data_IF_484197984398
#
_entry.id   IF_484197984398
#
_cell.length_a   1.000
_cell.length_b   1.000
_cell.length_c   1.000
_cell.angle_alpha   90.00
_cell.angle_beta   90.00
_cell.angle_gamma   90.00
#
_symmetry.space_group_name_H-M   'P 1'
#
loop_
_entity.id
_entity.type
_entity.pdbx_description
1 polymer ?
#
# COMPACT_ATOMS: atom_id res chain seq x y z
N UNK A 1 -48.43 51.69 5.36
CA UNK A 1 -47.26 51.75 6.12
C UNK A 1 -46.40 51.11 7.02
N UNK A 2 -45.12 50.72 6.45
CA UNK A 2 -44.48 49.46 7.56
C UNK A 2 -45.08 48.02 7.60
N UNK A 3 -44.80 46.87 6.96
CA UNK A 3 -43.15 46.68 6.93
C UNK A 3 -42.68 46.14 8.01
N UNK A 4 -41.94 44.93 7.84
CA UNK A 4 -40.87 44.23 8.48
C UNK A 4 -41.06 43.62 9.45
N UNK A 5 -40.63 41.92 9.90
CA UNK A 5 -39.77 40.99 9.97
C UNK A 5 -39.47 39.75 10.15
N UNK A 6 -40.49 38.99 9.54
CA UNK A 6 -40.51 37.38 10.00
C UNK A 6 -38.94 37.26 9.80
N UNK A 7 -38.00 36.07 11.14
CA UNK A 7 -36.88 36.11 11.53
C UNK A 7 -37.13 34.37 10.94
N UNK A 8 -36.67 34.24 9.96
CA UNK A 8 -36.17 32.91 9.41
C UNK A 8 -34.98 32.21 9.81
N UNK A 9 -34.77 31.63 10.58
CA UNK A 9 -33.37 30.98 10.27
C UNK A 9 -32.83 29.89 9.33
N UNK A 10 -31.79 30.51 8.17
CA UNK A 10 -31.53 29.66 7.80
C UNK A 10 -31.35 28.27 8.04
N UNK A 11 -31.55 27.35 7.35
CA UNK A 11 -31.55 25.80 7.39
C UNK A 11 -30.23 25.26 7.40
N UNK A 12 -29.48 24.96 8.67
CA UNK A 12 -28.31 24.53 8.39
C UNK A 12 -27.67 23.56 7.48
N UNK A 13 -26.70 23.82 6.26
CA UNK A 13 -26.12 23.07 5.67
C UNK A 13 -25.71 21.22 6.44
N UNK A 14 -26.61 20.84 5.25
CA UNK A 14 -26.19 19.23 5.38
C UNK A 14 -24.79 18.78 5.74
N UNK A 15 -24.20 17.87 6.81
CA UNK A 15 -23.16 17.69 7.41
C UNK A 15 -22.12 17.27 5.86
N UNK A 16 -20.92 17.43 5.72
CA UNK A 16 -20.75 17.44 4.47
C UNK A 16 -20.46 16.29 4.26
N UNK A 17 -20.38 15.55 3.35
CA UNK A 17 -19.93 14.24 3.17
C UNK A 17 -18.76 13.82 4.00
N UNK A 18 -18.02 13.25 5.24
CA UNK A 18 -17.23 13.13 5.53
C UNK A 18 -16.18 12.17 4.58
N UNK A 19 -15.43 13.10 3.89
CA UNK A 19 -14.45 12.32 2.65
C UNK A 19 -13.71 11.55 3.55
N UNK A 20 -13.86 9.72 3.52
CA UNK A 20 -13.40 8.99 4.00
C UNK A 20 -12.40 9.21 4.23
N UNK A 21 -11.29 10.06 5.67
CA UNK A 21 -9.98 9.68 5.99
C UNK A 21 -9.59 8.16 5.69
N UNK A 22 -9.03 7.48 4.64
CA UNK A 22 -9.01 6.46 4.36
C UNK A 22 -7.91 5.98 5.54
N UNK A 23 -8.29 4.95 6.36
CA UNK A 23 -7.45 4.46 7.59
C UNK A 23 -6.08 4.28 7.12
N UNK A 24 -5.20 4.80 7.43
CA UNK A 24 -3.88 4.91 6.89
C UNK A 24 -3.35 4.09 8.42
N UNK A 25 -3.10 2.79 8.15
CA UNK A 25 -3.13 1.59 8.89
C UNK A 25 -0.90 2.43 9.47
N UNK A 26 -0.93 2.24 10.99
CA UNK A 26 0.08 2.17 11.11
C UNK A 26 1.01 0.92 11.91
N UNK A 27 2.26 1.05 11.68
CA UNK A 27 3.09 -0.26 12.60
C UNK A 27 2.98 -0.27 14.32
N UNK A 28 2.37 0.74 14.65
CA UNK A 28 2.18 0.87 15.94
C UNK A 28 0.23 0.88 16.63
N UNK A 29 -0.20 0.48 15.66
CA UNK A 29 -1.83 0.83 15.77
C UNK A 29 -1.65 -0.52 16.91
N UNK A 30 -2.80 0.20 17.28
CA UNK A 30 -3.11 -0.61 18.95
C UNK A 30 -3.92 -1.65 18.69
N UNK A 31 -4.63 -1.84 17.67
CA UNK A 31 -5.55 -2.67 17.28
C UNK A 31 -4.65 -4.23 16.48
N UNK A 32 -3.74 -3.77 15.99
CA UNK A 32 -2.38 -4.80 15.88
C UNK A 32 -1.79 -5.71 16.96
N UNK A 33 -1.68 -6.85 17.32
CA UNK A 33 -0.97 -7.81 18.52
C UNK A 33 0.21 -7.70 17.72
N UNK A 34 1.20 -7.64 19.24
CA UNK A 34 2.67 -7.22 18.96
C UNK A 34 3.93 -7.92 18.18
N UNK A 35 3.38 -9.27 17.81
CA UNK A 35 3.72 -10.05 17.14
C UNK A 35 3.75 -9.82 15.18
N UNK A 36 2.84 -9.13 14.95
CA UNK A 36 2.28 -8.26 13.80
C UNK A 36 3.08 -7.37 13.48
N UNK A 37 2.89 -6.27 14.16
CA UNK A 37 4.11 -5.08 14.10
C UNK A 37 5.34 -4.77 13.20
N UNK A 38 6.18 -6.09 13.58
CA UNK A 38 7.52 -6.00 12.67
C UNK A 38 6.96 -5.87 11.29
N UNK A 39 6.30 -7.13 10.98
CA UNK A 39 5.46 -7.13 9.63
C UNK A 39 5.04 -6.39 8.90
N UNK A 40 3.56 -5.57 9.94
CA UNK A 40 3.20 -4.38 9.33
C UNK A 40 4.59 -3.12 9.19
N UNK A 41 5.21 -3.22 9.81
CA UNK A 41 6.08 -2.00 9.44
C UNK A 41 7.36 -2.20 8.30
N UNK A 42 7.50 -3.36 8.31
CA UNK A 42 8.15 -4.23 6.87
C UNK A 42 7.50 -3.65 5.57
N UNK A 43 6.22 -4.11 6.03
CA UNK A 43 5.58 -4.22 4.36
C UNK A 43 5.23 -2.55 4.18
N UNK A 44 4.72 -1.55 4.86
CA UNK A 44 5.21 -0.10 4.70
C UNK A 44 6.64 0.21 4.30
N UNK A 45 7.45 -0.16 5.02
CA UNK A 45 8.66 0.15 3.86
C UNK A 45 9.08 -0.48 2.63
N UNK A 46 8.60 -1.52 2.43
CA UNK A 46 8.55 -2.40 1.08
C UNK A 46 7.49 -1.74 -0.01
N UNK A 47 6.30 -1.29 0.88
CA UNK A 47 5.48 -0.16 -0.21
C UNK A 47 5.86 1.50 -0.64
N UNK A 48 6.35 1.89 0.17
CA UNK A 48 7.15 3.10 0.44
C UNK A 48 8.63 2.84 -0.89
N UNK A 49 9.24 2.15 -0.52
CA UNK A 49 10.83 1.80 -1.66
C UNK A 49 9.81 1.86 -3.02
N UNK A 50 8.79 0.60 -2.97
CA UNK A 50 8.07 0.40 -4.35
C UNK A 50 7.74 2.15 -5.13
N UNK A 51 7.29 2.73 -4.48
CA UNK A 51 6.10 3.77 -4.89
C UNK A 51 7.14 4.99 -5.14
N UNK A 52 8.83 5.02 -4.48
CA UNK A 52 9.89 5.85 -4.56
C UNK A 52 10.34 5.53 -6.00
N UNK A 53 10.82 3.62 -6.50
CA UNK A 53 11.24 4.00 -7.60
C UNK A 53 10.44 3.99 -8.66
N UNK A 54 8.95 3.97 -8.40
CA UNK A 54 7.99 3.65 -9.22
C UNK A 54 7.36 5.40 -9.70
N UNK A 55 7.93 6.33 -9.12
CA UNK A 55 7.76 7.93 -9.22
C UNK A 55 8.63 8.36 -10.53
N UNK A 56 9.80 7.91 -10.65
CA UNK A 56 10.34 8.10 -11.61
C UNK A 56 10.30 7.46 -13.23
N UNK A 57 9.40 6.15 -13.14
CA UNK A 57 9.37 5.58 -14.03
C UNK A 57 7.64 5.36 -14.44
N UNK A 58 6.45 6.45 -15.12
CA UNK A 58 5.55 6.28 -15.06
C UNK A 58 4.65 5.32 -16.49
N UNK A 59 6.10 4.54 -16.60
CA UNK A 59 5.28 3.33 -17.42
C UNK A 59 4.57 2.00 -16.82
N UNK A 60 5.07 2.34 -14.88
CA UNK A 60 4.57 1.13 -13.87
C UNK A 60 3.63 1.38 -13.31
N UNK A 61 2.32 1.91 -13.96
CA UNK A 61 1.14 2.25 -13.14
C UNK A 61 -0.04 1.47 -12.79
N UNK A 62 0.40 0.03 -13.36
CA UNK A 62 0.20 -1.27 -12.73
C UNK A 62 0.45 -1.46 -11.50
N UNK A 63 1.85 -1.74 -11.17
CA UNK A 63 2.36 -1.99 -10.11
C UNK A 63 2.35 -0.83 -8.99
N UNK A 64 2.27 0.16 -9.33
CA UNK A 64 2.02 1.22 -8.37
C UNK A 64 0.49 1.38 -8.13
N UNK A 65 -0.28 1.31 -8.86
CA UNK A 65 -2.19 0.70 -8.55
C UNK A 65 -1.99 -0.58 -7.49
N UNK A 66 -1.66 -1.66 -8.02
CA UNK A 66 -1.37 -2.58 -6.73
C UNK A 66 -1.08 -2.30 -5.56
N UNK A 67 0.35 -1.86 -5.66
CA UNK A 67 0.93 -1.32 -4.16
C UNK A 67 -0.15 -0.49 -3.24
N UNK A 68 -0.41 0.69 -4.07
CA UNK A 68 -1.70 1.67 -3.50
C UNK A 68 -3.19 0.79 -2.89
N UNK A 69 -3.25 0.01 -3.69
CA UNK A 69 -5.10 -1.17 -3.10
C UNK A 69 -4.45 -1.43 -1.70
N UNK A 70 -3.10 -2.72 -1.97
CA UNK A 70 -2.21 -3.09 -0.57
C UNK A 70 -2.39 -2.32 0.65
N UNK A 71 -1.68 -0.73 -0.17
CA UNK A 71 -1.35 -0.13 1.51
C UNK A 71 -3.48 0.58 1.57
N UNK A 72 -4.08 1.43 0.72
CA UNK A 72 -5.64 2.08 1.36
C UNK A 72 -6.57 1.30 1.62
N UNK A 73 -6.13 -0.21 0.97
CA UNK A 73 -7.54 -1.54 1.20
C UNK A 73 -7.05 -2.57 1.65
N UNK A 74 -6.69 -3.64 1.42
CA UNK A 74 -6.18 -4.78 1.65
C UNK A 74 -5.64 -4.68 3.18
N UNK A 75 -5.03 -3.96 3.35
CA UNK A 75 -4.16 -4.12 4.90
C UNK A 75 -5.14 -3.21 6.51
N UNK A 76 -5.72 -2.12 5.92
CA UNK A 76 -6.69 -1.81 6.68
C UNK A 76 -7.60 -2.47 6.89
N UNK A 77 -8.25 -2.99 6.11
CA UNK A 77 -9.40 -4.02 6.14
C UNK A 77 -9.19 -5.47 6.45
N UNK A 78 -7.80 -6.38 6.76
CA UNK A 78 -7.48 -6.95 7.55
C UNK A 78 -7.37 -6.75 8.67
N UNK A 79 -6.75 -5.48 9.05
CA UNK A 79 -6.37 -5.11 10.04
C UNK A 79 -8.16 -5.19 11.06
N UNK A 80 -8.82 -4.74 10.45
CA UNK A 80 -10.65 -4.19 10.95
C UNK A 80 -10.99 -5.51 11.14
N UNK A 81 -10.84 -6.37 10.57
CA UNK A 81 -11.66 -7.57 10.38
C UNK A 81 -10.69 -8.45 11.33
N UNK A 82 -9.47 -8.29 11.80
CA UNK A 82 -8.98 -8.91 13.09
C UNK A 82 -9.51 -8.38 14.07
N UNK A 83 -9.45 -6.54 14.52
CA UNK A 83 -10.27 -5.55 15.31
C UNK A 83 -11.82 -6.68 15.94
N UNK A 84 -12.32 -6.92 14.95
CA UNK A 84 -13.83 -7.37 15.11
C UNK A 84 -13.87 -8.85 15.35
N UNK A 85 -12.78 -9.16 15.79
CA UNK A 85 -13.09 -10.74 16.65
C UNK A 85 -12.48 -10.38 18.13
N UNK A 86 -13.11 -10.89 19.37
CA UNK A 86 -13.41 -10.22 20.59
C UNK A 86 -12.06 -10.72 20.81
N UNK A 87 -11.28 -10.14 21.74
CA UNK A 87 -9.77 -10.57 22.14
C UNK A 87 -9.54 -11.56 22.46
N UNK A 88 -10.53 -12.58 23.50
CA UNK A 88 -10.34 -13.87 24.27
C UNK A 88 -10.39 -15.10 22.87
N UNK A 89 -10.95 -14.80 22.01
CA UNK A 89 -10.82 -15.59 20.99
C UNK A 89 -10.19 -15.40 19.92
N UNK A 90 -9.08 -14.62 20.09
CA UNK A 90 -8.29 -14.11 18.82
C UNK A 90 -6.79 -15.16 18.92
N UNK A 91 -6.70 -15.70 19.99
CA UNK A 91 -5.74 -17.00 20.12
C UNK A 91 -6.27 -18.15 19.74
N UNK A 92 -7.96 -18.22 20.19
CA UNK A 92 -8.39 -19.51 19.97
C UNK A 92 -8.04 -20.12 18.94
N UNK A 93 -8.03 -21.39 18.72
CA UNK A 93 -8.14 -22.56 17.49
C UNK A 93 -9.49 -22.45 17.14
N UNK A 94 -9.86 -22.11 15.99
CA UNK A 94 -11.03 -22.08 15.53
C UNK A 94 -11.36 -23.68 14.63
N UNK A 95 -12.23 -24.24 15.50
CA UNK A 95 -12.80 -25.52 14.69
C UNK A 95 -12.48 -25.85 13.43
N UNK A 96 -12.91 -24.84 12.72
CA UNK A 96 -13.31 -25.07 11.39
C UNK A 96 -11.86 -24.42 10.78
N UNK A 97 -10.79 -23.78 10.61
CA UNK A 97 -10.37 -23.53 10.48
C UNK A 97 -8.72 -24.36 10.56
N UNK A 98 -8.44 -24.82 11.93
CA UNK A 98 -7.44 -25.13 12.63
C UNK A 98 -6.29 -24.50 12.56
N UNK A 99 -6.73 -23.06 12.79
CA UNK A 99 -5.89 -21.80 12.97
C UNK A 99 -6.40 -21.06 13.78
N UNK A 100 -5.68 -20.09 14.53
CA UNK A 100 -5.93 -19.32 15.00
C UNK A 100 -6.29 -17.64 14.34
N UNK A 101 -7.11 -17.04 14.71
CA UNK A 101 -7.04 -15.09 13.87
C UNK A 101 -5.92 -14.92 13.79
N UNK A 102 -5.08 -14.62 14.67
CA UNK A 102 -3.51 -13.85 14.88
C UNK A 102 -2.95 -14.74 14.03
N UNK A 103 -3.05 -16.53 13.82
CA UNK A 103 -1.78 -16.88 13.04
C UNK A 103 -2.63 -16.43 11.28
N UNK A 104 -3.43 -16.42 11.39
CA UNK A 104 -4.14 -16.28 10.21
C UNK A 104 -3.93 -14.54 9.57
N UNK A 105 -4.00 -13.81 10.41
CA UNK A 105 -3.47 -12.50 10.42
C UNK A 105 -1.64 -12.33 9.81
N UNK A 106 -0.98 -12.46 10.63
CA UNK A 106 0.30 -12.79 10.47
C UNK A 106 0.19 -13.49 8.74
N UNK A 107 -0.11 -14.56 8.47
CA UNK A 107 0.11 -15.24 7.46
C UNK A 107 -0.29 -14.16 6.26
N UNK A 108 -1.21 -13.20 6.24
CA UNK A 108 -2.05 -12.44 5.38
C UNK A 108 -0.46 -11.61 5.17
N UNK A 109 -0.18 -11.16 6.00
CA UNK A 109 0.87 -10.00 6.16
C UNK A 109 2.31 -10.85 5.75
N UNK A 110 2.42 -11.68 5.88
CA UNK A 110 3.77 -12.77 5.01
C UNK A 110 3.60 -12.55 3.64
N UNK A 111 2.33 -13.43 3.11
CA UNK A 111 1.80 -12.72 1.70
C UNK A 111 1.92 -12.15 0.62
N UNK A 112 1.81 -10.86 1.92
CA UNK A 112 1.73 -9.48 0.95
C UNK A 112 2.84 -8.79 0.99
N UNK A 113 3.67 -9.15 1.82
CA UNK A 113 5.04 -9.07 2.07
C UNK A 113 6.09 -9.39 0.75
N UNK A 114 6.00 -11.11 0.85
CA UNK A 114 6.16 -12.04 -0.49
C UNK A 114 5.72 -11.35 -1.69
N UNK A 115 4.60 -10.84 -1.91
CA UNK A 115 4.36 -10.31 -3.93
C UNK A 115 5.06 -9.12 -3.70
N UNK A 116 5.19 -8.08 -2.55
CA UNK A 116 5.90 -6.54 -2.56
C UNK A 116 7.44 -7.29 -2.97
N UNK A 117 8.11 -8.02 -2.15
CA UNK A 117 9.47 -8.36 -2.57
C UNK A 117 9.48 -8.92 -4.50
N UNK A 118 8.59 -9.74 -4.63
CA UNK A 118 8.66 -9.96 -6.23
C UNK A 118 8.81 -8.83 -6.69
N UNK A 119 7.58 -7.58 -6.72
CA UNK A 119 7.40 -6.51 -7.19
C UNK A 119 8.41 -5.83 -7.33
N UNK A 120 9.26 -5.83 -6.38
CA UNK A 120 10.66 -5.21 -5.95
C UNK A 120 11.69 -5.57 -6.41
N UNK A 121 11.96 -7.41 -7.00
CA UNK A 121 12.55 -7.81 -8.02
C UNK A 121 12.58 -7.56 -9.32
N UNK A 122 10.94 -7.07 -9.52
CA UNK A 122 11.19 -7.41 -11.25
C UNK A 122 11.20 -5.93 -11.43
N UNK A 123 10.95 -4.64 -10.26
CA UNK A 123 11.73 -3.39 -10.89
C UNK A 123 12.79 -3.20 -11.34
N UNK A 124 13.54 -4.00 -10.16
CA UNK A 124 14.91 -3.82 -10.29
C UNK A 124 15.58 -4.58 -11.25
N UNK A 125 14.93 -5.56 -12.32
CA UNK A 125 15.37 -6.05 -13.23
C UNK A 125 15.18 -5.65 -14.31
N UNK A 126 13.91 -4.49 -14.38
CA UNK A 126 13.59 -3.40 -15.82
C UNK A 126 14.53 -2.53 -15.33
N UNK A 127 15.49 -1.95 -14.23
CA UNK A 127 15.74 -0.65 -14.46
C UNK A 127 17.32 -1.46 -14.62
N UNK A 128 17.81 -2.87 -14.44
CA UNK A 128 18.91 -3.45 -14.69
C UNK A 128 18.78 -3.54 -16.86
N UNK A 129 17.92 -3.79 -17.00
CA UNK A 129 17.35 -4.12 -18.78
C UNK A 129 17.57 -2.94 -19.19
N UNK A 130 16.83 -1.95 -18.90
CA UNK A 130 17.14 0.30 -19.58
C UNK A 130 18.50 0.27 -19.35
N UNK A 131 19.28 -0.40 -18.29
CA UNK A 131 20.77 0.31 -18.51
C UNK A 131 21.29 -0.14 -18.92
N UNK A 132 21.26 -1.67 -19.34
CA UNK A 132 21.97 -2.48 -20.19
C UNK A 132 22.15 -2.03 -21.63
N UNK A 133 20.15 -1.62 -21.90
CA UNK A 133 19.87 -1.38 -23.55
C UNK A 133 20.69 0.44 -23.52
N UNK A 134 20.43 1.13 -22.77
CA UNK A 134 21.42 2.23 -22.65
C UNK A 134 22.83 2.06 -23.12
N UNK A 135 23.39 1.48 -22.12
CA UNK A 135 25.02 1.06 -22.74
C UNK A 135 25.32 0.30 -23.82
N UNK A 136 24.44 -0.69 -24.42
CA UNK A 136 24.58 -0.68 -26.03
C UNK A 136 24.05 0.39 -26.62
N UNK A 137 23.27 0.92 -26.83
CA UNK A 137 23.16 2.08 -27.54
C UNK A 137 24.42 3.33 -27.72
N UNK A 138 25.04 3.42 -26.30
CA UNK A 138 26.12 4.45 -26.35
C UNK A 138 27.67 3.79 -27.34
N UNK A 139 27.58 2.02 -26.97
CA UNK A 139 28.73 1.47 -27.34
C UNK A 139 27.99 1.70 -28.89
N UNK A 140 27.32 1.48 -29.17
CA UNK A 140 27.02 1.35 -31.29
C UNK A 140 27.05 2.69 -31.77
N UNK A 141 26.39 3.46 -31.11
CA UNK A 141 26.71 5.21 -31.38
C UNK A 141 28.26 6.06 -31.46
N UNK A 142 28.75 5.44 -30.67
CA UNK A 142 30.23 5.89 -30.10
C UNK A 142 31.17 4.89 -30.19
N UNK A 143 31.04 3.89 -30.11
CA UNK A 143 32.54 3.05 -30.41
C UNK A 143 32.97 2.25 -31.77
N UNK A 144 31.80 2.60 -32.91
CA UNK A 144 32.51 2.62 -34.19
C UNK A 144 33.50 3.50 -35.12
N UNK A 145 33.53 4.96 -34.12
CA UNK A 145 33.73 5.94 -34.46
C UNK A 145 35.78 5.84 -34.41
N UNK A 146 36.13 4.50 -34.78
CA UNK A 146 37.30 4.45 -35.83
C UNK A 146 37.20 4.30 -36.70
N UNK A 147 37.24 4.76 -37.69
CA UNK A 147 37.22 4.65 -38.76
C UNK A 147 38.73 4.85 -39.91
N UNK A 148 39.80 4.60 -38.62
CA UNK A 148 41.48 5.02 -38.76
C UNK A 148 41.71 3.28 -38.18
N UNK A 149 40.96 2.56 -37.89
CA UNK A 149 42.17 1.18 -37.66
C UNK A 149 41.56 0.10 -38.76
#
# INVERSE_FOLDING_TARGET
>A
MAGWLGGGTPPAPPPAPREAQKPTISAEDSRLPDASRPLVARLLSLIADIEARTHDDSLMVSALTEVRQMRDSHLPQLVTSYAEIPASHRAEIFRQTGKSASYNLNQGFERMISRLETLSRSLAQEDLDSFADNLRFIEHRYGDDDPLR
#
